data_IF_382010395953
#
_entry.id   IF_382010395953
#
_cell.length_a   1.000
_cell.length_b   1.000
_cell.length_c   1.000
_cell.angle_alpha   90.00
_cell.angle_beta   90.00
_cell.angle_gamma   90.00
#
_symmetry.space_group_name_H-M   'P 1'
#
loop_
_entity.id
_entity.type
_entity.pdbx_description
1 polymer ?
#
# COMPACT_ATOMS: atom_id res chain seq x y z
N UNK A 1 16.67 16.04 35.10
CA UNK A 1 15.14 16.17 35.70
C UNK A 1 14.56 16.79 36.00
N UNK A 2 15.03 18.07 36.72
CA UNK A 2 14.29 19.28 37.46
C UNK A 2 13.98 19.90 36.11
N UNK A 3 14.97 20.29 34.93
CA UNK A 3 14.61 21.35 33.96
C UNK A 3 13.44 20.79 33.31
N UNK A 4 13.27 19.43 33.18
CA UNK A 4 12.23 19.05 31.99
C UNK A 4 11.07 19.32 32.99
N UNK A 5 10.70 19.12 34.36
CA UNK A 5 9.47 18.99 34.83
C UNK A 5 9.01 20.46 34.74
N UNK A 6 9.96 21.77 34.60
CA UNK A 6 9.66 22.99 34.50
C UNK A 6 8.95 23.50 33.23
N UNK A 7 9.21 22.36 31.79
CA UNK A 7 8.43 22.90 31.14
C UNK A 7 7.16 22.07 30.92
N UNK A 8 6.94 21.36 31.39
CA UNK A 8 5.65 20.57 31.61
C UNK A 8 4.38 21.23 32.13
N UNK A 9 4.04 22.21 32.83
CA UNK A 9 3.35 23.28 33.45
C UNK A 9 2.77 22.20 34.34
N UNK A 10 1.21 23.04 34.79
CA UNK A 10 0.98 22.43 35.99
C UNK A 10 -0.19 20.74 35.26
N UNK A 11 -0.71 20.49 34.17
CA UNK A 11 -1.10 19.31 33.86
C UNK A 11 -0.24 18.34 33.29
N UNK A 12 1.32 18.66 32.88
CA UNK A 12 2.26 17.87 32.64
C UNK A 12 2.80 17.03 33.45
N UNK A 13 2.26 18.16 34.54
CA UNK A 13 3.23 17.14 35.94
C UNK A 13 2.21 16.56 36.29
N UNK A 14 0.71 16.91 36.90
CA UNK A 14 -0.44 16.08 37.24
C UNK A 14 -0.31 14.43 36.12
N UNK A 15 -0.20 15.00 35.19
CA UNK A 15 -0.12 13.51 34.30
C UNK A 15 1.13 12.36 34.54
N UNK A 16 2.47 13.16 34.94
CA UNK A 16 3.58 12.07 35.59
C UNK A 16 3.07 12.02 36.69
N UNK A 17 2.31 12.60 37.25
CA UNK A 17 1.90 12.10 39.21
C UNK A 17 1.27 11.21 39.09
N UNK A 18 0.33 10.89 37.93
CA UNK A 18 -0.93 10.20 37.52
C UNK A 18 -0.38 8.39 37.48
N UNK A 19 0.32 8.59 36.53
CA UNK A 19 1.13 7.52 35.88
C UNK A 19 2.60 6.65 36.73
N UNK A 20 2.88 7.78 37.34
CA UNK A 20 3.41 6.92 38.63
C UNK A 20 2.94 6.61 40.02
N UNK A 21 1.56 7.20 40.44
CA UNK A 21 1.15 6.46 41.38
C UNK A 21 0.31 5.06 40.58
N UNK A 22 -0.16 5.04 39.72
CA UNK A 22 -0.51 3.64 39.30
C UNK A 22 0.22 2.38 39.03
N UNK A 23 1.61 3.39 38.56
CA UNK A 23 2.70 2.13 37.77
C UNK A 23 3.20 1.29 39.98
N UNK A 24 3.36 2.16 40.64
CA UNK A 24 4.14 2.32 42.18
C UNK A 24 2.98 1.95 43.11
N UNK A 25 1.61 2.86 43.71
CA UNK A 25 1.34 3.06 44.17
C UNK A 25 -0.45 2.15 44.44
N UNK A 26 -0.58 1.56 42.99
CA UNK A 26 -1.46 0.68 42.66
C UNK A 26 -2.08 -0.68 42.96
N UNK A 27 -2.71 -0.98 43.92
CA UNK A 27 -3.38 -2.35 44.74
C UNK A 27 -3.15 -3.80 43.60
N UNK A 28 -4.18 -3.24 42.71
CA UNK A 28 -3.76 -4.65 42.30
C UNK A 28 -2.55 -4.72 41.06
N UNK A 29 -1.90 -5.48 41.49
CA UNK A 29 -0.51 -6.15 40.92
C UNK A 29 -0.91 -6.49 39.04
N UNK A 30 -1.60 -6.85 38.70
CA UNK A 30 -2.14 -7.32 37.36
C UNK A 30 -2.79 -6.12 36.90
N UNK A 31 -3.16 -5.09 36.76
CA UNK A 31 -3.47 -4.05 35.88
C UNK A 31 -2.67 -3.65 34.74
N UNK A 32 -3.38 -3.48 33.49
CA UNK A 32 -2.87 -3.56 32.50
C UNK A 32 -2.55 -1.86 31.77
N UNK A 33 -1.19 -1.38 32.48
CA UNK A 33 -0.84 0.07 32.78
C UNK A 33 -0.35 0.35 31.01
N UNK A 34 0.19 -0.69 30.33
CA UNK A 34 0.13 0.07 28.66
C UNK A 34 -0.72 0.41 28.53
N UNK A 35 -1.75 -0.64 28.09
CA UNK A 35 -3.25 -0.36 27.74
C UNK A 35 -3.99 0.83 28.43
N UNK A 36 -3.38 1.16 29.92
CA UNK A 36 -4.18 2.56 30.43
C UNK A 36 -3.54 3.88 29.65
N UNK A 37 -2.08 3.95 29.40
CA UNK A 37 -1.42 4.49 29.09
C UNK A 37 -1.93 4.97 27.84
N UNK A 38 -2.14 3.67 26.74
CA UNK A 38 -2.54 3.82 25.13
C UNK A 38 -3.91 4.73 25.33
N UNK A 39 -4.80 4.43 25.87
CA UNK A 39 -6.26 5.17 26.33
C UNK A 39 -5.85 6.58 26.98
N UNK A 40 -5.15 6.87 27.32
CA UNK A 40 -4.88 8.04 28.18
C UNK A 40 -4.14 9.07 27.00
N UNK A 41 -3.21 8.64 25.75
CA UNK A 41 -2.60 9.30 24.92
C UNK A 41 -3.86 9.70 23.84
N UNK A 42 -3.90 7.98 23.37
CA UNK A 42 -5.63 8.67 22.95
C UNK A 42 -6.62 9.80 22.91
N UNK A 43 -7.25 9.65 24.39
CA UNK A 43 -7.90 10.78 25.12
C UNK A 43 -7.07 12.57 25.16
N UNK A 44 -5.97 12.02 25.24
CA UNK A 44 -5.25 13.81 25.10
C UNK A 44 -5.07 13.99 23.69
N UNK A 45 -4.78 12.87 22.67
CA UNK A 45 -4.59 13.83 21.10
C UNK A 45 -6.50 14.24 20.88
N UNK A 46 -7.49 13.21 21.15
CA UNK A 46 -8.68 13.46 20.62
C UNK A 46 -9.28 15.30 21.48
N UNK A 47 -8.74 15.10 22.57
CA UNK A 47 -9.03 16.29 23.24
C UNK A 47 -8.35 17.71 22.84
N UNK A 48 -7.04 17.62 21.83
CA UNK A 48 -6.97 18.41 20.75
C UNK A 48 -8.02 19.51 19.89
N UNK A 49 -8.88 18.47 19.49
CA UNK A 49 -10.18 18.90 18.82
C UNK A 49 -9.33 18.75 17.32
N UNK A 50 -8.15 18.25 16.95
CA UNK A 50 -8.27 18.32 15.59
C UNK A 50 -8.66 17.00 14.75
N UNK A 51 -9.22 17.19 13.85
CA UNK A 51 -9.77 15.88 13.30
C UNK A 51 -8.87 14.93 12.51
N UNK A 52 -7.54 15.35 12.26
CA UNK A 52 -6.76 14.74 11.47
C UNK A 52 -5.52 14.19 12.67
N UNK A 53 -5.65 14.92 13.93
CA UNK A 53 -4.88 14.41 14.91
C UNK A 53 -5.09 13.18 15.20
N UNK A 54 -4.43 12.07 15.11
CA UNK A 54 -4.73 10.46 16.08
C UNK A 54 -3.60 10.13 16.81
N UNK A 55 -3.98 9.55 17.42
CA UNK A 55 -2.57 8.56 18.79
C UNK A 55 -2.98 7.23 17.63
N UNK A 56 -1.86 6.24 17.73
CA UNK A 56 -1.80 4.76 17.43
C UNK A 56 -0.76 4.33 18.53
N UNK A 57 -0.96 3.05 18.85
CA UNK A 57 -0.24 2.17 20.21
C UNK A 57 0.45 1.51 18.89
N UNK A 58 1.81 0.80 19.29
CA UNK A 58 3.14 0.38 18.88
C UNK A 58 2.33 -0.73 17.70
N UNK A 59 1.44 -1.56 17.94
CA UNK A 59 0.87 -2.55 17.29
C UNK A 59 0.32 -2.10 16.14
N UNK A 60 -0.85 -0.87 16.27
CA UNK A 60 -1.46 -0.74 15.12
C UNK A 60 -0.80 0.44 14.68
N UNK A 61 0.63 1.03 14.79
CA UNK A 61 1.42 1.67 14.18
C UNK A 61 2.15 0.71 12.94
N UNK A 62 2.40 -0.28 13.34
CA UNK A 62 3.41 -1.33 12.51
C UNK A 62 2.53 -1.93 11.46
N UNK A 63 0.76 -2.38 12.14
CA UNK A 63 -0.09 -2.51 11.22
C UNK A 63 -0.02 -1.67 9.91
N UNK A 64 -0.11 0.01 10.53
CA UNK A 64 0.36 1.14 9.18
C UNK A 64 1.26 0.74 8.77
N UNK A 65 2.63 1.23 8.56
CA UNK A 65 3.85 0.84 8.50
C UNK A 65 3.46 -0.37 7.68
N UNK A 66 3.13 -1.38 8.07
CA UNK A 66 3.22 -2.78 6.71
C UNK A 66 2.20 -2.85 5.50
N UNK A 67 0.86 -2.21 6.25
CA UNK A 67 0.29 -1.86 4.83
C UNK A 67 0.74 -0.76 4.01
N UNK A 68 1.30 0.39 4.65
CA UNK A 68 1.82 1.24 3.54
C UNK A 68 2.99 1.37 3.12
N UNK A 69 3.61 -0.20 3.15
CA UNK A 69 4.71 -1.03 2.18
C UNK A 69 4.48 -1.05 1.13
N UNK A 70 3.12 -1.63 0.95
CA UNK A 70 2.51 -1.75 -0.24
C UNK A 70 2.75 -2.95 -0.64
N UNK A 71 3.10 -3.98 0.15
CA UNK A 71 3.92 -5.06 -0.41
C UNK A 71 3.00 -6.53 -0.38
N UNK A 72 2.86 -7.35 -1.18
CA UNK A 72 2.84 -8.80 -1.26
C UNK A 72 3.29 -9.36 -1.46
N UNK A 73 3.44 -11.16 -1.15
CA UNK A 73 4.69 -11.73 -1.59
C UNK A 73 3.52 -12.91 -2.56
N UNK A 74 3.86 -12.84 -3.88
CA UNK A 74 3.48 -14.14 -4.78
C UNK A 74 4.03 -13.99 -5.77
N UNK A 75 3.49 -14.74 -6.67
CA UNK A 75 3.94 -14.71 -8.06
C UNK A 75 3.86 -13.45 -8.75
N UNK A 76 2.87 -12.44 -8.82
CA UNK A 76 3.02 -11.12 -9.77
C UNK A 76 1.94 -11.85 -10.98
N UNK A 77 0.84 -11.96 -10.09
CA UNK A 77 -0.50 -12.46 -11.32
C UNK A 77 -1.92 -11.77 -10.75
N UNK A 78 -2.21 -10.59 -11.63
CA UNK A 78 -3.68 -10.53 -11.43
C UNK A 78 -4.92 -11.50 -11.90
N UNK A 79 -5.45 -11.94 -11.18
CA UNK A 79 -6.37 -13.13 -11.28
C UNK A 79 -8.29 -12.50 -11.71
N UNK A 80 -9.11 -12.93 -12.12
CA UNK A 80 -9.82 -13.28 -12.16
C UNK A 80 -10.78 -14.30 -11.73
N UNK A 81 -11.36 -13.89 -10.74
CA UNK A 81 -12.13 -15.43 -10.04
C UNK A 81 -13.67 -15.49 -11.28
N UNK A 82 -14.23 -14.90 -11.62
CA UNK A 82 -15.54 -14.66 -12.35
C UNK A 82 -15.57 -15.35 -13.51
N UNK A 83 -14.78 -15.31 -14.73
CA UNK A 83 -14.67 -15.14 -15.94
C UNK A 83 -14.80 -16.51 -16.11
N UNK A 84 -14.19 -17.33 -16.19
CA UNK A 84 -13.94 -19.00 -16.25
C UNK A 84 -14.10 -19.91 -15.36
N UNK A 85 -14.92 -21.07 -15.92
CA UNK A 85 -15.12 -22.45 -14.39
C UNK A 85 -14.02 -23.02 -14.32
N UNK A 86 -12.88 -23.11 -15.21
CA UNK A 86 -12.01 -23.81 -16.10
C UNK A 86 -10.66 -23.54 -14.74
N UNK A 87 -10.94 -22.38 -13.83
CA UNK A 87 -9.68 -21.77 -13.14
C UNK A 87 -9.95 -20.09 -12.64
N UNK A 88 -8.52 -19.88 -13.09
CA UNK A 88 -7.84 -18.28 -12.25
C UNK A 88 -7.57 -17.91 -13.91
N UNK A 89 -8.36 -16.76 -14.43
CA UNK A 89 -7.75 -15.86 -15.73
C UNK A 89 -7.17 -15.13 -15.61
N UNK A 90 -6.06 -15.09 -15.52
CA UNK A 90 -5.02 -14.25 -15.95
C UNK A 90 -5.17 -12.95 -16.09
N UNK A 91 -5.18 -11.84 -15.72
CA UNK A 91 -5.88 -10.37 -16.72
C UNK A 91 -4.44 -10.16 -16.73
N UNK A 92 -3.51 -9.80 -15.57
CA UNK A 92 -2.32 -8.91 -15.81
C UNK A 92 -0.98 -9.70 -15.52
N UNK A 93 0.17 -9.76 -15.83
CA UNK A 93 1.19 -10.03 -14.86
C UNK A 93 2.29 -8.62 -14.77
N UNK A 94 2.61 -8.98 -13.21
CA UNK A 94 3.71 -8.03 -12.72
C UNK A 94 5.20 -8.31 -13.62
N UNK A 95 5.29 -7.03 -13.83
CA UNK A 95 6.60 -7.01 -15.17
C UNK A 95 7.57 -7.12 -14.28
N UNK A 96 8.38 -7.57 -14.80
CA UNK A 96 9.96 -7.76 -13.54
C UNK A 96 9.63 -9.10 -12.62
N UNK A 97 8.11 -9.21 -12.21
CA UNK A 97 7.75 -10.43 -11.36
C UNK A 97 8.41 -12.02 -11.69
N UNK A 98 8.08 -12.81 -10.55
CA UNK A 98 8.47 -14.55 -11.11
C UNK A 98 7.36 -14.75 -12.21
N UNK A 99 6.22 -14.56 -12.25
CA UNK A 99 5.08 -15.09 -13.16
C UNK A 99 5.82 -15.14 -15.06
N UNK A 100 5.80 -13.55 -14.76
CA UNK A 100 6.68 -12.97 -16.46
C UNK A 100 8.12 -14.16 -16.75
N UNK A 101 9.00 -13.65 -15.30
CA UNK A 101 10.24 -14.76 -16.00
C UNK A 101 9.80 -16.18 -16.19
N UNK A 102 8.93 -16.44 -15.97
CA UNK A 102 8.25 -18.49 -15.82
C UNK A 102 7.52 -18.28 -17.48
N UNK A 103 6.97 -17.05 -17.52
CA UNK A 103 6.41 -17.13 -19.36
C UNK A 103 4.81 -17.13 -18.85
N UNK A 104 4.00 -16.78 -17.73
CA UNK A 104 3.27 -16.59 -17.93
C UNK A 104 2.68 -15.31 -18.15
N UNK A 105 1.28 -15.17 -19.10
CA UNK A 105 1.24 -14.66 -20.31
C UNK A 105 -0.30 -13.91 -19.70
N UNK A 106 -1.02 -12.60 -19.65
CA UNK A 106 -2.38 -12.03 -20.01
C UNK A 106 -3.36 -13.12 -20.77
N UNK A 107 -4.20 -13.96 -20.56
CA UNK A 107 -4.83 -14.83 -21.07
C UNK A 107 -4.63 -16.25 -20.28
N UNK A 108 -3.69 -16.01 -20.02
CA UNK A 108 -3.52 -17.78 -19.71
C UNK A 108 -4.61 -18.32 -18.39
N UNK A 109 -4.96 -19.40 -17.80
CA UNK A 109 -5.89 -19.68 -16.85
C UNK A 109 -5.18 -20.77 -16.43
N UNK A 110 -4.66 -20.14 -15.12
CA UNK A 110 -4.67 -21.17 -13.72
C UNK A 110 -5.22 -22.28 -13.50
N UNK A 111 -5.42 -23.86 -13.81
CA UNK A 111 -5.93 -24.91 -13.67
C UNK A 111 -5.78 -25.16 -12.35
N UNK A 112 -4.42 -25.19 -11.93
CA UNK A 112 -4.32 -25.76 -10.52
C UNK A 112 -2.90 -25.34 -10.10
N UNK A 113 -2.95 -25.47 -8.73
CA UNK A 113 -1.48 -24.93 -7.84
C UNK A 113 -0.92 -26.08 -7.00
N UNK A 114 0.46 -26.49 -7.25
CA UNK A 114 1.17 -27.43 -6.86
C UNK A 114 0.15 -28.99 -7.11
N UNK A 115 -0.08 -29.16 -8.15
CA UNK A 115 -1.02 -30.13 -8.03
C UNK A 115 -2.30 -30.18 -7.66
N UNK A 116 -3.00 -29.56 -7.37
CA UNK A 116 -4.48 -29.15 -6.77
C UNK A 116 -5.24 -28.16 -7.65
N UNK A 117 -5.97 -28.81 -7.89
CA UNK A 117 -7.33 -28.34 -8.97
C UNK A 117 -7.92 -27.15 -8.12
N UNK A 118 -8.02 -26.18 -8.84
CA UNK A 118 -8.93 -24.80 -8.41
C UNK A 118 -9.87 -24.62 -9.36
N UNK A 119 -10.54 -25.63 -9.88
CA UNK A 119 -11.57 -25.63 -11.18
C UNK A 119 -13.02 -25.12 -9.92
N UNK A 120 -14.02 -24.80 -10.34
CA UNK A 120 -14.88 -24.39 -10.21
C UNK A 120 -15.08 -23.64 -9.18
N UNK A 121 -16.25 -24.27 -8.30
CA UNK A 121 -15.89 -23.63 -6.13
C UNK A 121 -14.56 -23.19 -5.34
N UNK A 122 -13.51 -24.50 -5.73
CA UNK A 122 -11.80 -24.27 -5.25
C UNK A 122 -11.40 -23.17 -6.02
N UNK A 123 -11.86 -22.59 -6.74
CA UNK A 123 -11.32 -21.37 -7.32
C UNK A 123 -11.07 -19.84 -6.01
N UNK A 124 -12.29 -20.08 -5.48
CA UNK A 124 -12.12 -19.05 -4.25
C UNK A 124 -10.86 -19.10 -3.49
N UNK A 125 -10.41 -19.95 -3.48
CA UNK A 125 -8.95 -20.84 -2.41
C UNK A 125 -7.51 -20.93 -3.45
N UNK A 126 -8.07 -20.50 -5.30
CA UNK A 126 -6.51 -20.09 -5.80
C UNK A 126 -5.78 -18.98 -5.72
N UNK A 127 -6.14 -17.77 -4.94
CA UNK A 127 -5.32 -17.09 -4.78
C UNK A 127 -4.89 -16.98 -3.40
N UNK A 128 -5.13 -17.83 -2.34
CA UNK A 128 -4.51 -18.25 -0.87
C UNK A 128 -3.02 -19.26 -1.48
N UNK A 129 -3.74 -19.83 -2.48
CA UNK A 129 -2.97 -21.21 -2.62
C UNK A 129 -1.50 -20.64 -3.50
N UNK A 130 -1.48 -19.93 -4.39
CA UNK A 130 -0.80 -18.88 -5.14
C UNK A 130 0.36 -18.00 -4.29
N UNK A 131 -0.38 -17.38 -3.14
CA UNK A 131 0.54 -16.84 -2.28
C UNK A 131 1.39 -17.69 -1.21
N UNK A 132 2.02 -17.89 -0.56
CA UNK A 132 2.71 -18.12 0.67
C UNK A 132 4.18 -17.11 1.08
N UNK A 133 5.18 -18.22 1.55
CA UNK A 133 6.56 -17.54 2.25
C UNK A 133 7.08 -17.45 0.86
N UNK A 134 7.75 -15.91 1.24
CA UNK A 134 8.69 -14.96 0.38
C UNK A 134 9.95 -16.72 0.05
N UNK A 135 10.34 -16.70 -1.29
CA UNK A 135 11.30 -17.76 -2.11
C UNK A 135 10.80 -18.76 -1.81
N UNK A 136 10.06 -19.08 -1.31
CA UNK A 136 9.40 -20.47 -1.62
C UNK A 136 8.83 -20.84 -2.77
N UNK A 137 9.41 -21.79 -3.79
CA UNK A 137 8.69 -22.45 -4.83
C UNK A 137 7.39 -22.96 -4.77
N UNK A 138 6.64 -22.55 -6.51
CA UNK A 138 5.03 -23.01 -6.59
C UNK A 138 5.11 -23.32 -8.24
N UNK A 139 4.33 -24.61 -7.84
CA UNK A 139 3.94 -24.95 -9.00
C UNK A 139 2.73 -24.59 -9.91
N UNK A 140 2.32 -24.25 -11.10
CA UNK A 140 1.26 -23.24 -11.67
C UNK A 140 0.98 -24.55 -13.03
N UNK A 141 -0.25 -24.83 -12.72
CA UNK A 141 -0.61 -25.57 -14.04
C UNK A 141 -1.55 -24.64 -14.63
N UNK A 142 -0.55 -24.02 -16.44
CA UNK A 142 -1.37 -23.25 -17.02
C UNK A 142 -2.05 -23.65 -18.34
N UNK A 143 -3.66 -23.39 -17.89
CA UNK A 143 -4.31 -23.69 -19.51
C UNK A 143 -3.81 -22.28 -20.50
N UNK A 144 -3.51 -23.06 -21.47
CA UNK A 144 -3.45 -21.55 -22.77
C UNK A 144 -4.46 -21.66 -23.94
N UNK A 145 -4.99 -20.35 -24.07
CA UNK A 145 -5.59 -20.16 -25.19
C UNK A 145 -5.96 -21.33 -26.62
N UNK A 146 -4.54 -22.11 -26.67
CA UNK A 146 -4.16 -22.85 -27.76
C UNK A 146 -4.47 -24.48 -27.53
N UNK A 147 -5.45 -24.70 -25.70
CA UNK A 147 -5.62 -25.51 -25.66
C UNK A 147 -4.48 -26.40 -24.73
N UNK A 148 -3.27 -26.26 -24.59
CA UNK A 148 -2.19 -26.74 -24.56
C UNK A 148 -2.32 -26.29 -22.79
N UNK A 149 -1.74 -27.61 -22.01
CA UNK A 149 -1.22 -27.38 -20.39
C UNK A 149 -0.11 -27.64 -20.44
N UNK A 150 0.52 -26.45 -19.37
CA UNK A 150 2.27 -26.81 -18.81
C UNK A 150 1.95 -26.71 -17.49
N UNK A 151 2.81 -26.92 -16.79
CA UNK A 151 3.10 -26.67 -15.56
C UNK A 151 4.83 -26.06 -15.86
N UNK A 152 4.55 -24.62 -14.85
CA UNK A 152 5.13 -23.56 -14.44
C UNK A 152 5.55 -23.23 -13.35
N UNK A 153 6.89 -23.79 -13.09
CA UNK A 153 7.43 -23.12 -11.22
C UNK A 153 7.98 -21.94 -11.42
N UNK A 154 7.51 -21.54 -10.25
CA UNK A 154 7.77 -19.87 -10.08
C UNK A 154 8.19 -19.56 -8.63
N UNK A 155 9.47 -18.92 -8.08
CA UNK A 155 9.53 -18.81 -6.63
C UNK A 155 8.76 -17.40 -6.43
N UNK A 156 8.18 -17.38 -5.31
CA UNK A 156 7.56 -16.40 -4.51
C UNK A 156 8.40 -15.69 -4.21
N UNK A 157 8.07 -13.95 -4.24
CA UNK A 157 8.88 -12.97 -4.39
C UNK A 157 7.97 -11.73 -3.28
N UNK A 158 8.62 -10.75 -2.74
CA UNK A 158 7.90 -9.40 -2.47
C UNK A 158 8.13 -9.13 -3.83
N UNK A 159 6.45 -8.37 -3.88
CA UNK A 159 6.26 -7.69 -4.71
C UNK A 159 5.38 -6.54 -4.59
N UNK A 160 5.06 -5.05 -5.30
CA UNK A 160 4.60 -4.37 -5.22
C UNK A 160 3.39 -4.70 -5.86
N UNK A 161 1.95 -3.81 -4.68
CA UNK A 161 0.95 -3.27 -4.89
C UNK A 161 0.99 -2.42 -6.18
N UNK A 162 0.45 -2.39 -7.49
CA UNK A 162 0.22 -1.45 -8.27
C UNK A 162 -0.97 0.01 -7.40
N UNK A 163 -0.63 0.83 -7.41
CA UNK A 163 -1.15 1.95 -6.56
C UNK A 163 -1.69 2.50 -7.66
N UNK A 164 -1.63 2.61 -8.95
CA UNK A 164 -2.54 3.26 -10.17
C UNK A 164 -3.07 2.31 -10.87
N UNK A 165 -3.61 2.54 -11.98
CA UNK A 165 -4.40 1.70 -13.12
C UNK A 165 -4.87 2.78 -14.34
N UNK A 166 -4.69 2.83 -15.60
CA UNK A 166 -4.53 3.92 -16.40
C UNK A 166 -5.57 2.63 -17.43
N UNK A 167 -6.24 3.59 -18.15
CA UNK A 167 -7.37 3.34 -19.45
C UNK A 167 -7.23 4.26 -20.12
N UNK A 168 -7.42 4.17 -21.75
CA UNK A 168 -7.50 5.28 -22.77
C UNK A 168 -9.37 5.24 -22.80
N UNK A 169 -9.19 5.93 -22.93
CA UNK A 169 -11.05 7.19 -23.05
C UNK A 169 -10.75 7.22 -24.70
N UNK A 170 -12.19 7.53 -24.93
CA UNK A 170 -12.69 8.24 -26.04
C UNK A 170 -11.70 9.29 -26.20
N UNK A 171 -11.79 10.04 -27.93
CA UNK A 171 -11.09 11.77 -27.73
C UNK A 171 -9.62 11.75 -27.25
N UNK A 172 -8.68 10.51 -27.33
CA UNK A 172 -7.28 10.19 -26.83
C UNK A 172 -7.14 10.75 -25.61
N UNK A 173 -8.13 10.42 -24.72
CA UNK A 173 -8.17 11.09 -22.85
C UNK A 173 -7.29 9.84 -22.26
N UNK A 174 -6.29 9.73 -21.38
CA UNK A 174 -5.75 8.91 -20.71
C UNK A 174 -6.81 9.51 -19.31
N UNK A 175 -7.25 7.66 -18.60
CA UNK A 175 -7.80 7.92 -17.32
C UNK A 175 -6.81 6.72 -16.54
N UNK A 176 -6.49 7.85 -15.29
CA UNK A 176 -5.39 7.08 -14.45
C UNK A 176 -5.97 7.52 -12.97
N UNK A 177 -6.97 6.02 -12.31
CA UNK A 177 -7.25 6.14 -11.00
C UNK A 177 -5.92 5.86 -10.04
N UNK A 178 -5.71 6.51 -9.29
CA UNK A 178 -4.46 6.42 -8.59
C UNK A 178 -5.28 6.30 -7.12
N UNK A 179 -5.17 4.90 -6.37
CA UNK A 179 -5.81 4.54 -5.28
C UNK A 179 -5.40 5.13 -4.07
N UNK A 180 -4.15 4.69 -3.92
CA UNK A 180 -3.15 5.70 -2.52
C UNK A 180 -1.73 6.04 -2.94
N UNK A 181 -1.38 6.62 -1.74
CA UNK A 181 -0.22 7.22 -1.95
C UNK A 181 0.80 6.98 -1.06
N UNK A 182 0.60 5.25 -1.05
CA UNK A 182 1.97 4.22 -0.45
C UNK A 182 3.40 3.93 -1.51
N UNK A 183 4.08 3.28 -0.72
CA UNK A 183 4.82 3.17 -1.37
C UNK A 183 5.12 2.92 -2.94
N UNK A 184 6.26 3.64 -3.71
CA UNK A 184 6.03 2.64 -4.88
C UNK A 184 4.61 3.19 -5.90
N UNK A 185 4.04 4.31 -5.09
CA UNK A 185 2.85 4.93 -5.79
C UNK A 185 2.87 5.83 -7.18
N UNK A 186 4.00 6.70 -7.11
CA UNK A 186 4.73 7.44 -8.24
C UNK A 186 5.27 6.23 -9.26
N UNK A 187 6.20 5.24 -8.85
CA UNK A 187 6.50 4.75 -10.19
C UNK A 187 5.18 3.94 -10.93
N UNK A 188 4.44 3.27 -10.00
CA UNK A 188 2.89 2.85 -10.55
C UNK A 188 2.44 4.04 -11.66
N UNK A 189 2.52 5.02 -10.91
CA UNK A 189 1.44 6.26 -11.81
C UNK A 189 2.25 6.44 -13.08
N UNK A 190 3.43 6.76 -13.12
CA UNK A 190 4.52 7.24 -13.97
C UNK A 190 4.36 6.08 -15.20
N UNK A 191 4.69 5.05 -14.85
CA UNK A 191 4.25 3.61 -15.83
C UNK A 191 3.06 3.40 -16.61
N UNK A 192 1.93 4.17 -15.90
CA UNK A 192 0.59 4.05 -16.59
C UNK A 192 0.46 5.47 -17.70
N UNK A 193 1.15 6.50 -16.83
CA UNK A 193 0.67 7.93 -17.85
C UNK A 193 1.97 7.15 -18.85
N UNK A 194 2.75 7.04 -19.12
CA UNK A 194 3.46 6.18 -19.80
C UNK A 194 3.11 5.61 -21.01
N UNK A 195 2.17 4.80 -20.76
CA UNK A 195 1.93 3.92 -21.12
C UNK A 195 0.77 4.47 -22.15
N UNK A 196 -0.28 5.32 -21.39
CA UNK A 196 -1.01 5.85 -22.12
C UNK A 196 -0.76 7.26 -23.07
N UNK A 197 0.68 7.38 -22.84
CA UNK A 197 1.03 8.71 -23.86
C UNK A 197 1.80 7.80 -24.69
N UNK A 198 2.04 6.74 -24.53
CA UNK A 198 2.46 5.93 -26.33
C UNK A 198 1.36 5.55 -26.89
N UNK A 199 0.00 5.14 -26.43
CA UNK A 199 -1.04 5.03 -26.64
C UNK A 199 -1.36 6.57 -27.76
N UNK A 200 -0.94 7.42 -27.42
CA UNK A 200 -1.81 8.40 -28.04
C UNK A 200 -2.47 9.56 -27.21
N UNK A 201 -2.65 9.42 -25.90
CA UNK A 201 -3.10 10.08 -24.83
C UNK A 201 -2.77 11.82 -24.98
N UNK A 202 -3.86 12.53 -25.54
CA UNK A 202 -2.92 14.33 -25.77
C UNK A 202 -3.59 14.95 -24.30
N UNK A 203 -4.63 14.37 -23.14
CA UNK A 203 -5.14 14.33 -22.06
C UNK A 203 -5.26 13.83 -21.08
N UNK A 204 -5.03 13.61 -19.53
CA UNK A 204 -5.27 13.32 -18.48
C UNK A 204 -6.25 13.43 -17.53
N UNK A 205 -7.25 12.52 -16.97
CA UNK A 205 -8.26 12.79 -16.15
C UNK A 205 -7.28 11.38 -14.94
N UNK A 206 -7.51 12.60 -13.76
CA UNK A 206 -6.92 11.61 -13.03
C UNK A 206 -7.62 11.52 -11.28
N UNK A 207 -8.01 10.34 -11.24
CA UNK A 207 -9.26 9.56 -10.44
C UNK A 207 -8.80 9.59 -9.30
N UNK A 208 -8.85 10.56 -8.22
CA UNK A 208 -8.20 10.29 -6.56
C UNK A 208 -9.92 9.47 -5.25
N UNK A 209 -10.43 9.42 -6.31
CA UNK A 209 -11.77 9.27 -5.32
C UNK A 209 -11.54 7.69 -4.27
N UNK A 210 -11.67 8.11 -3.37
CA UNK A 210 -11.48 7.16 -2.21
C UNK A 210 -9.99 6.82 -2.11
N UNK A 211 -9.31 7.90 -2.77
CA UNK A 211 -7.91 7.70 -2.16
C UNK A 211 -7.39 8.12 -0.42
N UNK A 212 -6.97 7.28 0.65
CA UNK A 212 -6.83 7.79 1.73
C UNK A 212 -5.57 8.59 1.68
N UNK A 213 -4.79 8.55 1.11
CA UNK A 213 -3.17 9.44 1.28
C UNK A 213 -2.60 8.82 1.49
N UNK A 214 -1.54 8.84 2.07
CA UNK A 214 -0.21 8.18 2.09
C UNK A 214 1.18 9.00 2.51
N UNK A 215 2.20 8.64 1.69
CA UNK A 215 3.72 9.24 1.86
C UNK A 215 3.35 10.89 0.88
N UNK A 216 4.03 11.88 1.95
CA UNK A 216 4.45 13.22 1.04
C UNK A 216 5.46 12.82 -0.19
N UNK A 217 6.51 12.05 -0.11
CA UNK A 217 7.56 11.87 -1.15
C UNK A 217 6.70 11.50 -2.33
N UNK A 218 5.60 10.52 -1.85
CA UNK A 218 5.20 9.51 -3.42
C UNK A 218 4.54 10.75 -4.16
N UNK A 219 3.79 11.52 -3.48
CA UNK A 219 2.96 13.00 -3.91
C UNK A 219 3.73 13.92 -4.43
N UNK A 220 4.96 14.08 -4.26
CA UNK A 220 6.00 15.39 -4.60
C UNK A 220 6.90 14.43 -5.68
N UNK A 221 6.80 13.25 -6.01
CA UNK A 221 7.07 12.77 -7.24
C UNK A 221 6.05 12.73 -7.84
N UNK A 222 5.01 12.32 -8.02
CA UNK A 222 3.97 12.58 -9.06
C UNK A 222 3.65 14.17 -9.49
N UNK A 223 4.14 15.11 -8.58
CA UNK A 223 3.75 16.39 -8.94
C UNK A 223 5.25 16.38 -9.54
N UNK A 224 6.56 16.21 -9.41
CA UNK A 224 7.56 16.61 -10.04
C UNK A 224 7.23 16.23 -11.21
N UNK A 225 7.15 14.75 -11.77
CA UNK A 225 6.55 14.37 -12.96
C UNK A 225 5.59 15.25 -13.95
N UNK A 226 4.43 15.74 -13.22
CA UNK A 226 3.60 16.33 -13.88
C UNK A 226 3.70 17.57 -13.93
N UNK A 227 4.22 18.32 -13.09
CA UNK A 227 4.33 19.81 -13.62
C UNK A 227 5.74 20.57 -13.68
N UNK A 228 6.00 21.62 -14.82
CA UNK A 228 6.99 22.49 -14.48
C UNK A 228 8.02 22.68 -13.88
N UNK A 229 8.79 23.01 -13.67
CA UNK A 229 9.87 23.92 -12.68
C UNK A 229 9.13 24.71 -11.37
N UNK A 230 9.03 24.70 -10.41
CA UNK A 230 8.52 25.62 -9.60
C UNK A 230 7.99 24.35 -7.92
N UNK A 231 7.62 25.27 -6.79
CA UNK A 231 7.06 24.64 -5.74
C UNK A 231 6.37 23.80 -5.90
N UNK A 232 5.87 22.60 -5.63
CA UNK A 232 4.65 21.45 -5.63
C UNK A 232 4.20 21.28 -4.55
N UNK A 233 5.01 21.80 -3.08
CA UNK A 233 4.47 21.59 -1.63
C UNK A 233 5.35 21.77 -0.71
N UNK A 234 4.61 22.39 0.39
CA UNK A 234 5.30 22.79 1.62
C UNK A 234 4.62 22.77 2.81
N UNK A 235 5.39 21.63 3.52
CA UNK A 235 5.07 21.44 4.86
C UNK A 235 5.58 22.58 6.04
N UNK A 236 4.65 22.80 6.69
CA UNK A 236 4.84 23.85 7.81
C UNK A 236 4.84 23.18 9.05
N UNK A 237 5.75 23.32 10.22
CA UNK A 237 5.55 23.20 11.36
C UNK A 237 5.87 23.88 12.31
N UNK A 238 5.20 24.16 13.10
CA UNK A 238 5.05 25.20 14.65
C UNK A 238 6.20 26.26 14.81
N UNK A 239 7.24 25.53 14.83
CA UNK A 239 8.17 26.04 15.59
C UNK A 239 9.49 25.80 14.89
N UNK A 240 9.54 25.03 13.77
CA UNK A 240 10.97 24.96 13.44
C UNK A 240 11.68 24.60 11.95
N UNK A 241 10.38 24.18 11.37
CA UNK A 241 11.29 23.65 10.15
C UNK A 241 9.67 23.93 8.63
N UNK A 242 10.36 24.50 8.23
CA UNK A 242 9.39 24.82 6.58
C UNK A 242 10.15 23.84 5.64
N UNK A 243 9.83 22.62 5.17
CA UNK A 243 9.97 21.77 4.21
C UNK A 243 9.51 22.29 2.56
N UNK A 244 10.31 22.63 1.87
CA UNK A 244 9.72 23.31 0.71
C UNK A 244 10.27 22.09 -0.27
N UNK A 245 9.29 21.41 -1.00
CA UNK A 245 9.35 20.21 -2.65
C UNK A 245 9.19 20.94 -3.27
N UNK A 246 9.87 20.69 -4.49
CA UNK A 246 10.14 21.58 -5.78
C UNK A 246 10.02 20.52 -6.73
N UNK A 247 9.35 21.16 -7.90
CA UNK A 247 9.59 20.21 -9.41
C UNK A 247 10.87 20.87 -10.38
N UNK A 248 11.76 20.14 -10.70
CA UNK A 248 12.96 20.31 -11.47
C UNK A 248 12.30 20.73 -13.06
N UNK A 249 11.09 20.47 -13.52
CA UNK A 249 10.53 20.16 -14.45
C UNK A 249 11.14 19.46 -16.01
N UNK A 250 11.28 18.54 -15.06
CA UNK A 250 12.06 17.47 -15.90
C UNK A 250 10.79 16.67 -16.78
N UNK A 251 9.64 16.74 -16.64
CA UNK A 251 8.63 16.12 -17.40
C UNK A 251 8.49 16.46 -18.85
#
# INVERSE_FOLDING_TARGET
>A
VGGLLLLLGKNGRALLEGYFLARYAFVEADADLDDATDQALDALVNGLGDRWSYYRNEEDYQALITRRANHYVGVGVTVNLQEREEGLLVQAVTKGGPAEAAGIVTGDIIIAVDGVSIAGDQRQNGSELISGEEGSAVTLTILREDGATLDVSCTRASLQNPSAAGQMLEDDIGYVQLSNFYSGAADSFKEEVDALVSQGARALVIDLRNNPGGYIVELTEILDYLLPEGVVFRQHARWWFETTYESDGAC
#
